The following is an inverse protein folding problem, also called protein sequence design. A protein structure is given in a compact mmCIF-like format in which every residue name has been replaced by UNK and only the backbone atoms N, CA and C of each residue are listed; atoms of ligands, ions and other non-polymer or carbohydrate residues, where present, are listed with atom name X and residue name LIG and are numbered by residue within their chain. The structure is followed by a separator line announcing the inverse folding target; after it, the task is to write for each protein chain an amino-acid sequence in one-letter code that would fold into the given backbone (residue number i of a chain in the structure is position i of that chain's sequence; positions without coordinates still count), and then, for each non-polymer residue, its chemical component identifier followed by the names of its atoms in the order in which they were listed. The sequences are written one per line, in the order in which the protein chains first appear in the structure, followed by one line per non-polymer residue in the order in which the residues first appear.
data_IF_923991659677
#
_entry.id   IF_923991659677
#
_cell.length_a   1.000
_cell.length_b   1.000
_cell.length_c   1.000
_cell.angle_alpha   90.00
_cell.angle_beta   90.00
_cell.angle_gamma   90.00
#
_symmetry.space_group_name_H-M   'P 1'
#
loop_
_entity.id
_entity.type
_entity.pdbx_description
1 polymer ?
#
# COMPACT_ATOMS: atom_id res chain seq x y z
N UNK A 1 0.03 -36.16 17.78
CA UNK A 1 -0.55 -35.12 16.96
C UNK A 1 -0.14 -34.64 15.59
N UNK A 2 -0.89 -35.00 14.32
CA UNK A 2 -0.26 -34.45 12.94
C UNK A 2 -0.14 -33.09 13.14
N UNK A 3 1.34 -32.49 12.43
CA UNK A 3 2.58 -31.55 12.62
C UNK A 3 1.61 -30.89 11.84
N UNK A 4 1.59 -29.73 11.84
CA UNK A 4 0.92 -28.30 10.63
C UNK A 4 1.54 -28.94 9.44
N UNK A 5 3.44 -29.26 9.44
CA UNK A 5 4.10 -29.62 8.16
C UNK A 5 3.52 -31.07 7.31
N UNK A 6 2.86 -32.15 8.21
CA UNK A 6 2.17 -32.94 7.90
C UNK A 6 1.00 -32.89 6.68
N UNK A 7 0.38 -32.02 6.43
CA UNK A 7 -0.35 -31.42 5.40
C UNK A 7 0.16 -31.45 4.57
N UNK A 8 -0.58 -31.76 3.13
CA UNK A 8 0.59 -31.57 1.74
C UNK A 8 0.23 -30.21 1.46
N UNK A 9 1.39 -30.08 0.62
CA UNK A 9 1.18 -28.33 0.48
C UNK A 9 0.40 -27.87 -0.14
N UNK A 10 -0.63 -28.39 -0.96
CA UNK A 10 -1.61 -27.61 -1.26
C UNK A 10 -2.94 -26.85 -0.22
N UNK A 11 -2.54 -27.72 0.60
CA UNK A 11 -3.82 -27.44 1.86
C UNK A 11 -2.86 -26.39 2.61
N UNK A 12 -1.82 -26.27 3.04
CA UNK A 12 -0.88 -25.74 3.67
C UNK A 12 -0.71 -23.80 2.96
N UNK A 13 -1.04 -24.25 1.21
CA UNK A 13 -0.77 -23.40 0.33
C UNK A 13 -2.45 -22.25 0.86
N UNK A 14 -3.12 -22.95 0.75
CA UNK A 14 -4.86 -22.82 0.87
C UNK A 14 -4.63 -22.02 2.10
N UNK A 15 -4.25 -22.54 3.21
CA UNK A 15 -4.13 -22.04 5.01
C UNK A 15 -3.51 -20.63 4.50
N UNK A 16 -2.32 -20.89 3.70
CA UNK A 16 -1.22 -19.51 4.37
C UNK A 16 -2.44 -18.16 3.56
N UNK A 17 -3.21 -18.21 2.43
CA UNK A 17 -3.86 -17.29 2.02
C UNK A 17 -4.72 -16.53 2.76
N UNK A 18 -5.14 -17.76 3.77
CA UNK A 18 -6.36 -17.14 4.94
C UNK A 18 -5.45 -16.60 6.22
N UNK A 19 -4.55 -16.73 6.39
CA UNK A 19 -3.49 -16.37 7.89
C UNK A 19 -2.56 -14.82 7.26
N UNK A 20 -3.38 -14.35 5.87
CA UNK A 20 -2.35 -13.41 5.33
C UNK A 20 -3.06 -12.71 4.42
N UNK A 21 -3.76 -11.24 5.04
CA UNK A 21 -3.72 -10.08 4.08
C UNK A 21 -2.88 -8.91 3.81
N UNK A 22 -2.77 -8.66 2.29
CA UNK A 22 -1.44 -7.72 2.42
C UNK A 22 -2.42 -6.43 2.74
N UNK A 23 -3.11 -6.34 2.29
CA UNK A 23 -4.21 -4.93 2.42
C UNK A 23 -4.65 -4.39 3.51
N UNK A 24 -4.50 -5.73 4.89
CA UNK A 24 -5.03 -5.19 6.14
C UNK A 24 -4.09 -3.93 6.48
N UNK A 25 -3.14 -3.24 6.50
CA UNK A 25 -2.65 -1.96 6.09
C UNK A 25 -3.32 -0.85 6.39
N UNK A 26 -4.62 -1.19 5.22
CA UNK A 26 -5.44 -0.21 5.21
C UNK A 26 -6.26 0.57 6.51
N UNK A 27 -6.24 -0.88 7.60
CA UNK A 27 -7.28 -0.54 9.12
C UNK A 27 -6.22 0.73 9.71
N UNK A 28 -4.97 0.38 9.56
CA UNK A 28 -4.06 1.67 10.08
C UNK A 28 -3.75 3.01 9.41
N UNK A 29 -4.61 2.83 8.36
CA UNK A 29 -4.90 4.24 7.63
C UNK A 29 -5.68 4.96 8.21
N UNK A 30 -6.88 3.84 8.12
CA UNK A 30 -8.54 5.17 8.38
C UNK A 30 -8.18 4.86 9.99
N UNK A 31 -7.50 4.20 11.11
CA UNK A 31 -6.94 4.98 12.40
C UNK A 31 -6.51 5.81 12.39
N UNK A 32 -4.92 6.24 11.71
CA UNK A 32 -4.51 7.34 11.75
C UNK A 32 -5.66 8.71 11.46
N UNK A 33 -6.21 8.50 10.11
CA UNK A 33 -7.48 9.19 9.56
C UNK A 33 -8.36 10.17 10.65
N UNK A 34 -8.85 8.30 10.87
CA UNK A 34 -10.27 8.62 12.28
C UNK A 34 -9.74 9.54 13.38
N UNK A 35 -8.05 9.42 14.16
CA UNK A 35 -7.56 10.01 15.05
C UNK A 35 -6.90 11.77 14.96
N UNK A 36 -6.73 11.69 13.44
CA UNK A 36 -6.14 13.04 13.65
C UNK A 36 -7.02 14.34 12.70
N UNK A 37 -7.29 13.80 11.87
CA UNK A 37 -8.69 14.33 10.89
C UNK A 37 -10.06 14.97 12.20
N UNK A 38 -10.54 14.19 13.13
CA UNK A 38 -11.11 14.18 14.28
C UNK A 38 -10.94 15.33 15.27
N UNK A 39 -9.59 15.04 15.70
CA UNK A 39 -8.64 15.77 16.56
C UNK A 39 -8.28 17.20 16.02
N UNK A 40 -8.04 17.46 14.48
CA UNK A 40 -7.69 18.97 13.86
C UNK A 40 -9.17 19.80 14.03
N UNK A 41 -10.44 19.18 14.34
CA UNK A 41 -11.68 20.24 14.46
C UNK A 41 -11.69 20.65 15.92
N UNK A 42 -11.04 20.17 16.56
CA UNK A 42 -10.78 20.89 18.04
C UNK A 42 -10.19 22.03 17.63
N UNK A 43 -10.54 23.22 18.34
CA UNK A 43 -10.28 24.81 18.68
C UNK A 43 -8.77 24.96 19.21
N UNK A 44 -7.78 24.14 19.66
CA UNK A 44 -6.58 23.45 20.19
C UNK A 44 -5.70 23.87 19.78
N UNK A 45 -5.78 23.37 18.30
CA UNK A 45 -4.41 23.15 17.49
C UNK A 45 -3.99 24.58 17.32
N UNK A 46 -4.82 25.50 17.04
CA UNK A 46 -4.48 26.84 16.75
C UNK A 46 -3.79 28.08 17.11
N UNK A 47 -2.54 27.78 18.14
CA UNK A 47 -1.67 28.39 18.85
C UNK A 47 -0.74 27.63 19.12
N UNK A 48 -0.01 26.92 18.94
CA UNK A 48 1.37 25.93 19.96
C UNK A 48 2.15 25.83 18.62
N UNK A 49 3.35 25.36 19.01
CA UNK A 49 4.78 25.54 18.38
C UNK A 49 4.75 24.08 17.85
N UNK A 50 4.74 23.96 16.52
CA UNK A 50 4.56 22.64 16.14
C UNK A 50 6.05 21.26 16.70
N UNK A 51 6.39 21.70 17.52
CA UNK A 51 7.22 20.64 18.62
C UNK A 51 6.94 20.01 19.51
N UNK A 52 5.51 20.76 20.29
CA UNK A 52 5.00 20.06 21.10
C UNK A 52 3.86 18.88 20.22
N UNK A 53 3.95 19.15 18.84
CA UNK A 53 3.34 18.09 18.52
C UNK A 53 3.90 16.45 18.72
N UNK A 54 2.84 15.63 18.72
CA UNK A 54 3.82 13.93 19.10
C UNK A 54 4.12 13.71 17.74
N UNK A 55 5.22 13.01 17.99
CA UNK A 55 5.50 12.37 16.37
C UNK A 55 4.86 11.03 16.08
N UNK A 56 4.09 11.33 15.09
CA UNK A 56 3.01 10.22 15.15
C UNK A 56 3.93 8.40 14.78
N UNK A 57 3.65 7.75 15.39
CA UNK A 57 4.60 6.64 15.28
C UNK A 57 3.34 5.14 14.87
N UNK A 58 3.73 4.26 13.53
CA UNK A 58 2.34 3.53 13.06
C UNK A 58 3.10 2.71 13.29
N UNK A 59 1.91 1.18 14.54
CA UNK A 59 2.34 0.45 14.89
C UNK A 59 2.71 -1.25 13.41
N UNK A 60 3.70 -1.48 12.56
CA UNK A 60 3.76 -2.42 11.96
C UNK A 60 3.33 -3.46 12.63
N UNK A 61 2.09 -4.48 12.25
CA UNK A 61 2.30 -6.06 13.16
C UNK A 61 2.89 -7.24 11.94
N UNK A 62 3.73 -7.99 11.73
CA UNK A 62 4.41 -8.82 11.25
C UNK A 62 2.70 -10.05 11.77
N UNK A 63 2.42 -11.16 10.09
CA UNK A 63 1.35 -11.73 10.44
C UNK A 63 2.21 -13.21 11.27
N UNK A 64 1.53 -13.69 12.19
CA UNK A 64 1.89 -14.51 13.32
C UNK A 64 2.35 -16.05 12.72
N UNK A 65 2.19 -16.31 11.47
CA UNK A 65 2.39 -17.18 10.47
C UNK A 65 3.75 -17.48 10.41
N UNK A 66 4.52 -15.67 9.78
CA UNK A 66 5.59 -15.89 9.33
C UNK A 66 6.48 -16.17 10.58
N UNK A 67 6.07 -16.17 11.96
CA UNK A 67 7.28 -15.98 13.20
C UNK A 67 7.01 -17.82 13.32
N UNK A 68 6.38 -18.48 12.99
CA UNK A 68 6.62 -19.66 13.69
C UNK A 68 7.80 -20.77 13.42
N UNK A 69 7.64 -20.54 12.15
CA UNK A 69 9.19 -21.91 11.49
C UNK A 69 9.67 -20.98 10.12
N UNK A 70 11.01 -21.17 10.29
CA UNK A 70 11.76 -20.99 8.78
C UNK A 70 11.10 -21.57 7.31
N UNK A 71 10.84 -22.73 7.79
CA UNK A 71 10.29 -23.43 6.71
C UNK A 71 8.85 -22.70 6.14
N UNK A 72 8.08 -22.55 7.21
CA UNK A 72 6.60 -22.03 6.97
C UNK A 72 6.77 -20.79 6.41
N UNK A 73 7.83 -19.81 7.10
CA UNK A 73 7.96 -18.54 6.60
C UNK A 73 8.15 -18.67 4.59
N UNK A 74 8.85 -19.48 4.63
CA UNK A 74 9.54 -18.68 3.14
C UNK A 74 8.53 -19.83 2.21
N UNK A 75 7.78 -20.63 2.47
CA UNK A 75 5.94 -20.92 1.62
C UNK A 75 5.41 -20.48 1.82
N UNK A 76 4.98 -19.43 2.92
CA UNK A 76 4.15 -18.81 3.18
C UNK A 76 4.54 -17.28 2.70
N UNK A 77 5.48 -16.44 2.79
CA UNK A 77 6.18 -15.81 2.03
C UNK A 77 5.78 -15.85 0.77
N UNK A 78 6.38 -17.02 -0.20
CA UNK A 78 5.95 -17.35 -1.66
C UNK A 78 4.26 -16.98 -1.88
N UNK A 79 3.69 -17.45 -1.05
CA UNK A 79 2.26 -17.52 -1.31
C UNK A 79 1.85 -15.78 -1.39
N UNK A 80 2.48 -15.09 -0.29
CA UNK A 80 2.19 -13.34 -0.20
C UNK A 80 2.67 -12.51 -1.10
N UNK A 81 3.74 -13.01 -1.48
CA UNK A 81 3.99 -12.01 -2.53
C UNK A 81 2.78 -12.10 -4.05
N UNK A 82 2.48 -13.41 -4.41
CA UNK A 82 1.62 -13.40 -5.14
C UNK A 82 -0.02 -12.95 -5.04
N UNK A 83 -0.16 -12.35 -3.51
CA UNK A 83 -1.61 -12.19 -3.02
C UNK A 83 -1.52 -10.18 -3.74
N UNK A 84 -2.27 -10.45 -4.67
CA UNK A 84 -2.61 -8.84 -4.97
C UNK A 84 -2.73 -7.87 -3.83
N UNK A 85 -1.82 -6.39 -4.15
CA UNK A 85 -1.61 -5.04 -2.90
C UNK A 85 -2.43 -4.28 -3.61
N UNK A 86 -3.25 -3.90 -3.07
CA UNK A 86 -4.41 -2.67 -3.34
C UNK A 86 -3.14 -1.34 -2.24
N UNK A 87 -2.84 -0.57 -3.28
CA UNK A 87 -2.37 0.60 -2.96
C UNK A 87 -2.83 1.92 -2.75
N UNK A 88 -3.04 2.61 -1.89
CA UNK A 88 -4.05 3.92 -1.79
C UNK A 88 -2.98 4.91 -1.64
N UNK A 89 -3.19 6.53 -1.63
CA UNK A 89 -2.26 7.34 -1.56
C UNK A 89 -2.16 7.44 0.14
N UNK A 90 -1.21 7.93 0.94
CA UNK A 90 -1.08 8.06 1.89
C UNK A 90 -1.93 9.61 2.57
N UNK A 91 -1.83 9.21 3.53
CA UNK A 91 -2.78 9.94 4.30
C UNK A 91 -2.26 11.30 4.68
N UNK A 92 -2.84 12.37 4.27
CA UNK A 92 -2.02 13.96 4.88
C UNK A 92 -1.33 13.98 6.21
N UNK A 93 -0.27 14.51 6.33
CA UNK A 93 0.31 14.80 7.95
C UNK A 93 -0.38 16.59 7.87
N UNK A 94 -1.40 16.69 8.75
CA UNK A 94 -1.35 17.82 9.41
C UNK A 94 -0.73 18.70 9.67
N UNK A 95 -0.01 18.13 10.57
CA UNK A 95 0.98 18.40 11.72
C UNK A 95 2.34 18.28 10.72
N UNK A 96 2.75 17.67 9.89
CA UNK A 96 4.08 17.57 9.07
C UNK A 96 4.76 18.42 8.37
N UNK A 97 3.37 19.40 7.39
CA UNK A 97 3.79 19.49 5.94
C UNK A 97 4.34 18.78 5.05
N UNK A 98 4.21 17.57 5.60
CA UNK A 98 4.78 16.32 4.64
C UNK A 98 3.85 15.38 4.54
N UNK A 99 3.45 14.78 3.89
CA UNK A 99 3.23 13.39 2.91
C UNK A 99 3.86 12.28 3.55
N UNK A 100 3.25 11.55 4.39
CA UNK A 100 3.64 10.09 5.20
C UNK A 100 4.53 9.05 3.83
N UNK A 101 5.26 8.90 4.52
CA UNK A 101 6.06 7.51 3.51
C UNK A 101 5.27 6.33 3.63
N UNK A 102 4.59 5.65 2.40
CA UNK A 102 4.38 4.69 2.62
C UNK A 102 5.03 3.03 3.21
N UNK A 103 6.10 3.42 3.04
CA UNK A 103 7.13 2.56 3.99
C UNK A 103 7.33 2.76 5.82
N UNK A 104 6.70 3.75 6.16
CA UNK A 104 5.93 3.56 7.27
C UNK A 104 4.94 2.74 8.14
N UNK A 105 3.75 2.32 6.44
CA UNK A 105 2.95 1.08 7.20
C UNK A 105 3.39 0.01 6.49
N UNK A 106 4.03 -0.23 5.22
CA UNK A 106 4.15 -0.91 4.97
C UNK A 106 5.72 -1.21 4.73
N UNK A 107 6.33 -2.51 4.67
CA UNK A 107 8.03 -2.59 4.46
C UNK A 107 8.19 -2.37 2.78
N UNK A 108 9.35 -1.81 3.10
CA UNK A 108 9.90 -1.75 1.73
C UNK A 108 10.45 -3.02 0.48
N UNK A 109 10.77 -4.11 1.59
CA UNK A 109 11.39 -5.22 0.63
C UNK A 109 9.89 -6.30 0.53
N UNK A 110 8.80 -6.24 1.18
CA UNK A 110 7.47 -6.47 0.83
C UNK A 110 6.92 -6.22 -0.49
N UNK A 111 7.09 -4.72 -0.89
CA UNK A 111 6.15 -3.51 -2.10
C UNK A 111 7.79 -3.97 -3.06
N UNK A 112 8.90 -4.13 -2.59
CA UNK A 112 9.81 -5.01 -4.07
C UNK A 112 9.38 -6.14 -4.64
N UNK A 113 9.27 -6.84 -3.92
CA UNK A 113 8.90 -8.26 -3.81
C UNK A 113 7.24 -8.84 -4.49
N UNK A 114 6.47 -8.05 -4.26
CA UNK A 114 5.15 -8.35 -4.79
C UNK A 114 5.11 -8.44 -6.31
N UNK A 115 3.90 -9.47 -6.89
CA UNK A 115 3.98 -9.56 -8.33
C UNK A 115 2.86 -8.53 -8.94
N UNK A 116 1.90 -8.64 -8.08
CA UNK A 116 0.75 -7.44 -8.49
C UNK A 116 0.36 -6.75 -7.52
N UNK A 117 0.36 -5.67 -8.38
CA UNK A 117 -0.34 -4.11 -7.14
C UNK A 117 -1.28 -3.34 -7.92
N UNK A 118 -2.26 -3.25 -7.54
CA UNK A 118 -3.06 -1.93 -8.06
C UNK A 118 -3.00 -0.85 -7.33
N UNK A 119 -2.86 0.32 -7.73
CA UNK A 119 -2.49 1.89 -7.15
C UNK A 119 -4.59 2.31 -7.91
N UNK A 120 -4.68 2.97 -6.31
CA UNK A 120 -6.00 3.23 -6.52
C UNK A 120 -6.07 4.62 -6.23
N UNK A 121 -5.83 5.48 -6.99
CA UNK A 121 -5.09 6.74 -7.22
C UNK A 121 -6.67 7.79 -7.36
N UNK A 122 -7.26 8.19 -6.08
CA UNK A 122 -8.73 8.82 -6.10
C UNK A 122 -7.63 10.66 -5.98
N UNK A 123 -6.71 11.06 -5.44
CA UNK A 123 -5.87 12.20 -5.94
C UNK A 123 -4.66 12.07 -5.36
N UNK A 124 -4.03 12.14 -7.32
CA UNK A 124 -2.44 11.84 -7.17
C UNK A 124 -1.87 12.55 -6.41
N UNK A 125 -1.06 12.04 -5.33
CA UNK A 125 -0.03 12.99 -5.07
C UNK A 125 0.69 12.50 -5.53
N UNK A 126 1.90 13.24 -6.16
CA UNK A 126 2.99 12.94 -6.67
C UNK A 126 4.25 12.01 -6.04
N UNK A 127 4.20 13.18 -4.51
CA UNK A 127 5.31 12.42 -4.07
C UNK A 127 5.06 10.61 -3.55
N UNK A 128 3.80 10.65 -3.39
CA UNK A 128 3.65 9.08 -3.13
C UNK A 128 3.70 8.45 -4.01
N UNK A 129 3.57 8.11 -5.60
CA UNK A 129 3.69 7.64 -6.90
C UNK A 129 5.00 7.71 -7.22
N UNK A 130 5.79 8.83 -7.01
CA UNK A 130 7.06 8.46 -6.67
C UNK A 130 7.95 8.17 -6.05
N UNK A 131 7.83 8.10 -5.02
CA UNK A 131 8.44 7.24 -4.08
C UNK A 131 7.87 5.65 -4.56
N UNK A 132 6.99 4.98 -4.73
CA UNK A 132 6.41 3.81 -4.92
C UNK A 132 7.51 3.53 -6.40
N UNK A 133 7.46 4.34 -7.06
CA UNK A 133 8.56 4.06 -8.06
C UNK A 133 10.07 4.05 -7.66
N UNK A 134 10.39 4.42 -7.05
CA UNK A 134 11.81 4.55 -6.22
C UNK A 134 12.09 3.32 -5.66
N UNK A 135 10.99 3.10 -4.90
CA UNK A 135 11.00 1.97 -3.89
C UNK A 135 11.67 0.78 -4.86
N UNK A 136 10.65 0.32 -6.33
CA UNK A 136 10.31 -0.34 -7.61
C UNK A 136 11.82 -0.63 -8.31
N UNK A 137 12.36 0.61 -8.12
CA UNK A 137 13.42 1.01 -9.09
C UNK A 137 14.55 0.35 -8.82
N UNK A 138 14.46 0.20 -7.24
CA UNK A 138 15.83 -0.49 -6.48
C UNK A 138 15.51 -2.24 -7.01
N UNK A 139 14.61 -2.84 -6.83
CA UNK A 139 14.47 -4.37 -6.81
C UNK A 139 12.96 -4.37 -7.06
N UNK A 140 12.81 -4.73 -8.65
CA UNK A 140 11.62 -4.90 -8.86
C UNK A 140 10.86 -6.26 -9.45
N UNK A 141 10.29 -6.79 -8.74
CA UNK A 141 9.54 -8.10 -9.05
C UNK A 141 7.77 -7.97 -9.34
N UNK A 142 7.43 -6.84 -9.55
CA UNK A 142 6.25 -6.70 -10.01
C UNK A 142 5.97 -7.47 -11.75
N UNK A 143 5.46 -8.44 -12.20
CA UNK A 143 4.68 -8.61 -12.89
C UNK A 143 3.67 -7.83 -13.95
N UNK A 144 2.73 -6.97 -13.12
CA UNK A 144 1.54 -6.12 -13.60
C UNK A 144 1.23 -5.23 -12.58
N UNK A 145 0.90 -4.15 -13.03
CA UNK A 145 0.59 -2.81 -12.24
C UNK A 145 -0.90 -2.23 -12.88
N UNK A 146 -1.66 -2.14 -12.11
CA UNK A 146 -2.94 -1.45 -12.34
C UNK A 146 -3.44 -0.54 -11.81
N UNK A 147 -3.24 0.29 -12.12
CA UNK A 147 -3.47 1.94 -12.23
C UNK A 147 -5.42 2.70 -12.08
N UNK A 148 -5.49 2.82 -11.46
CA UNK A 148 -7.06 3.15 -11.33
C UNK A 148 -7.18 4.56 -10.88
N UNK A 149 -8.08 5.51 -11.71
CA UNK A 149 -8.21 6.62 -11.11
C UNK A 149 -9.77 7.39 -11.78
N UNK A 150 -10.18 8.40 -11.25
CA UNK A 150 -11.16 8.70 -11.42
C UNK A 150 -12.10 9.32 -12.78
N UNK A 151 -13.08 9.14 -13.25
CA UNK A 151 -13.32 9.46 -14.95
C UNK A 151 -12.86 11.03 -14.97
N UNK A 152 -12.18 11.45 -16.20
CA UNK A 152 -12.07 12.90 -16.32
C UNK A 152 -11.16 13.38 -15.29
N UNK A 153 -9.97 12.81 -14.67
CA UNK A 153 -8.64 13.04 -13.64
C UNK A 153 -7.94 13.46 -14.93
N UNK A 154 -7.70 12.75 -15.85
CA UNK A 154 -6.76 13.06 -17.03
C UNK A 154 -6.95 14.22 -17.99
N UNK A 155 -6.02 15.49 -17.24
CA UNK A 155 -5.79 17.09 -17.43
C UNK A 155 -6.77 18.10 -17.01
N UNK A 156 -7.39 17.97 -15.77
CA UNK A 156 -7.99 18.74 -14.88
C UNK A 156 -6.71 19.37 -13.49
N UNK A 157 -6.00 18.35 -13.32
CA UNK A 157 -4.95 18.49 -12.15
C UNK A 157 -3.53 18.48 -12.55
N UNK A 158 -2.80 19.16 -12.74
CA UNK A 158 -1.24 19.54 -13.01
C UNK A 158 -0.17 18.58 -12.09
N UNK A 159 -0.80 17.78 -11.52
CA UNK A 159 -0.07 16.50 -10.76
C UNK A 159 -0.28 15.71 -11.32
N UNK A 160 -1.40 15.25 -12.24
CA UNK A 160 -1.74 14.18 -12.68
C UNK A 160 -0.57 13.82 -14.02
N UNK A 161 -0.42 14.86 -14.93
CA UNK A 161 0.88 14.99 -16.02
C UNK A 161 1.68 14.28 -15.68
N UNK A 162 2.62 14.64 -14.54
CA UNK A 162 3.66 14.62 -13.95
C UNK A 162 3.75 13.31 -13.44
N UNK A 163 2.27 12.27 -13.06
CA UNK A 163 2.34 11.07 -12.26
C UNK A 163 2.28 10.20 -13.47
N UNK A 164 1.55 10.58 -14.17
CA UNK A 164 1.41 9.68 -15.60
C UNK A 164 2.24 9.57 -16.86
N UNK A 165 3.57 10.65 -16.75
CA UNK A 165 4.32 10.26 -17.53
C UNK A 165 5.70 9.81 -16.98
N UNK A 166 5.42 9.73 -15.38
CA UNK A 166 6.33 9.09 -14.39
C UNK A 166 5.92 7.33 -14.55
N UNK A 167 4.74 6.87 -14.96
CA UNK A 167 3.77 5.44 -14.95
C UNK A 167 3.94 5.18 -16.10
N UNK A 168 3.92 5.96 -17.05
CA UNK A 168 4.25 5.78 -18.47
C UNK A 168 5.97 5.26 -18.82
N UNK A 169 6.56 5.84 -18.14
CA UNK A 169 8.02 5.82 -18.13
C UNK A 169 8.51 4.59 -17.79
N UNK A 170 7.57 4.18 -16.47
CA UNK A 170 7.51 2.82 -15.49
C UNK A 170 7.11 1.99 -16.35
N UNK A 171 6.22 1.88 -17.61
CA UNK A 171 5.65 0.70 -18.30
C UNK A 171 6.60 0.14 -19.04
N UNK A 172 7.95 1.02 -19.48
CA UNK A 172 8.68 0.17 -20.29
C UNK A 172 9.58 -1.06 -19.34
N UNK A 173 9.06 -1.09 -17.98
CA UNK A 173 9.98 -2.32 -17.05
C UNK A 173 8.63 -2.96 -17.05
N UNK A 174 7.59 -2.42 -16.53
CA UNK A 174 6.47 -3.46 -16.22
C UNK A 174 5.25 -3.40 -16.83
N UNK A 175 4.10 -4.00 -16.94
CA UNK A 175 3.17 -3.75 -18.02
C UNK A 175 1.77 -3.22 -17.12
N UNK A 176 2.09 -1.50 -17.25
CA UNK A 176 0.88 -0.80 -16.68
C UNK A 176 -0.40 -0.63 -17.52
N UNK A 177 -1.48 -1.14 -16.78
CA UNK A 177 -2.97 -1.08 -17.37
C UNK A 177 -3.39 0.43 -16.52
N UNK A 178 -3.92 0.96 -17.20
CA UNK A 178 -4.63 2.29 -17.00
C UNK A 178 -6.02 1.70 -16.50
N UNK A 179 -7.01 2.03 -15.88
CA UNK A 179 -8.57 1.56 -15.45
C UNK A 179 -9.03 3.11 -15.12
N UNK A 180 -10.08 3.44 -16.05
CA UNK A 180 -10.76 4.89 -15.34
C UNK A 180 -12.29 4.41 -14.99
N UNK A 181 -12.39 5.17 -13.65
CA UNK A 181 -13.57 4.67 -12.81
C UNK A 181 -14.15 5.67 -12.14
N UNK A 182 -15.58 4.83 -11.98
CA UNK A 182 -16.34 6.50 -11.53
C UNK A 182 -16.12 7.10 -10.11
N UNK A 183 -15.76 5.97 -8.99
CA UNK A 183 -14.99 6.08 -7.72
C UNK A 183 -13.60 5.05 -7.65
N UNK A 184 -12.61 5.34 -7.19
CA UNK A 184 -11.36 4.50 -6.95
C UNK A 184 -11.49 3.54 -5.95
N UNK A 185 -12.59 3.93 -5.23
CA UNK A 185 -12.45 3.16 -3.92
C UNK A 185 -13.50 1.95 -4.48
N UNK A 186 -14.40 2.09 -5.39
CA UNK A 186 -15.09 0.86 -5.67
C UNK A 186 -14.33 0.06 -7.05
N UNK A 187 -13.07 0.26 -7.23
CA UNK A 187 -12.60 -0.85 -8.12
C UNK A 187 -12.66 -1.99 -8.17
N UNK A 188 -13.23 -3.04 -8.87
CA UNK A 188 -13.38 -4.73 -8.24
C UNK A 188 -12.17 -4.76 -7.20
N UNK A 189 -12.09 -5.30 -6.31
CA UNK A 189 -10.90 -6.00 -5.59
C UNK A 189 -11.45 -7.37 -6.56
N UNK A 190 -10.41 -8.23 -6.84
CA UNK A 190 -10.36 -9.03 -7.75
C UNK A 190 -10.33 -10.12 -7.21
N UNK A 191 -11.63 -10.94 -7.73
CA UNK A 191 -11.92 -12.32 -7.57
C UNK A 191 -11.06 -13.33 -7.56
#
# INVERSE_FOLDING_TARGET
MPSFLDLPPEIRRMIYLHCMNPNEYKSAYDIYRHNHIEEGNTEYMKRGPLCIEPRIYITRTTPSILLLNKQITAEALEVLYRIPVDLYGTPGSHCSMRQMDIAEFICEQFLQRIQYAALLLGNPHKNFVLQLLDIWGADNRLKRLDVYFPKGALGSYRHWDIVESRLRTFSLMVPVHFHEVPEPSEAPSGQ
#
